data_IF_588795216841
#
_entry.id   IF_588795216841
#
_cell.length_a   1.000
_cell.length_b   1.000
_cell.length_c   1.000
_cell.angle_alpha   90.00
_cell.angle_beta   90.00
_cell.angle_gamma   90.00
#
_symmetry.space_group_name_H-M   'P 1'
#
loop_
_entity.id
_entity.type
_entity.pdbx_description
1 polymer ?
#
# COMPACT_ATOMS: atom_id res chain seq x y z
N UNK A 1 -15.73 -27.15 -22.16
CA UNK A 1 -15.86 -25.71 -22.08
C UNK A 1 -15.43 -24.83 -21.85
N UNK A 2 -14.81 -23.93 -22.77
CA UNK A 2 -13.53 -23.29 -22.64
C UNK A 2 -13.91 -22.23 -21.41
N UNK A 3 -13.09 -21.77 -20.51
CA UNK A 3 -13.70 -21.43 -19.07
C UNK A 3 -13.51 -19.69 -19.59
N UNK A 4 -14.34 -19.27 -19.00
CA UNK A 4 -14.06 -17.32 -19.74
C UNK A 4 -13.44 -16.96 -18.64
N UNK A 5 -13.14 -15.62 -19.47
CA UNK A 5 -11.39 -14.56 -18.64
C UNK A 5 -12.46 -14.19 -17.44
N UNK A 6 -13.75 -14.13 -17.23
CA UNK A 6 -14.18 -14.10 -15.69
C UNK A 6 -14.11 -15.15 -14.99
N UNK A 7 -14.54 -16.29 -15.53
CA UNK A 7 -13.91 -17.80 -14.85
C UNK A 7 -12.69 -17.63 -14.00
N UNK A 8 -11.39 -17.42 -14.98
CA UNK A 8 -10.07 -17.50 -14.55
C UNK A 8 -9.70 -16.47 -13.47
N UNK A 9 -9.93 -14.92 -13.67
CA UNK A 9 -10.01 -13.99 -12.65
C UNK A 9 -10.16 -14.52 -11.03
N UNK A 10 -11.82 -15.17 -11.18
CA UNK A 10 -12.40 -15.77 -10.20
C UNK A 10 -11.73 -16.78 -9.37
N UNK A 11 -10.83 -17.73 -10.01
CA UNK A 11 -9.99 -18.77 -9.71
C UNK A 11 -8.36 -18.61 -8.98
N UNK A 12 -7.96 -17.09 -9.73
CA UNK A 12 -6.68 -16.63 -9.17
C UNK A 12 -6.99 -15.49 -8.05
N UNK A 13 -7.86 -14.91 -8.04
CA UNK A 13 -8.39 -13.76 -7.15
C UNK A 13 -8.57 -14.83 -5.52
N UNK A 14 -7.83 -14.00 -4.68
CA UNK A 14 -7.72 -14.70 -3.31
C UNK A 14 -6.56 -14.51 -2.03
N UNK A 15 -7.01 -15.35 -0.95
CA UNK A 15 -5.54 -15.29 -0.44
C UNK A 15 -5.19 -16.34 -0.20
N UNK A 16 -3.71 -16.73 -0.35
CA UNK A 16 -2.67 -17.50 -0.10
C UNK A 16 -1.88 -17.63 0.91
N UNK A 17 -1.90 -18.76 1.76
CA UNK A 17 -0.92 -18.84 3.11
C UNK A 17 -0.42 -20.13 2.89
N UNK A 18 1.07 -20.20 3.26
CA UNK A 18 2.04 -21.14 3.04
C UNK A 18 1.37 -22.36 4.43
N UNK A 19 0.32 -23.02 3.83
CA UNK A 19 0.08 -23.97 5.03
C UNK A 19 0.96 -25.45 5.39
N UNK A 20 1.61 -25.19 4.29
CA UNK A 20 3.30 -26.27 4.68
C UNK A 20 3.95 -25.89 5.63
N UNK A 21 3.93 -24.81 5.88
CA UNK A 21 4.40 -24.52 7.46
C UNK A 21 3.90 -24.52 8.84
N UNK A 22 4.74 -23.79 9.53
CA UNK A 22 4.33 -23.28 10.86
C UNK A 22 3.96 -21.81 10.78
N UNK A 23 2.39 -21.61 11.16
CA UNK A 23 2.37 -20.09 11.21
C UNK A 23 3.47 -19.08 12.39
N UNK A 24 4.00 -19.58 12.98
CA UNK A 24 5.23 -19.27 13.86
C UNK A 24 6.03 -18.98 13.57
N UNK A 25 6.54 -19.47 12.34
CA UNK A 25 7.64 -19.37 11.39
C UNK A 25 7.89 -18.59 10.37
N UNK A 26 6.38 -18.28 10.03
CA UNK A 26 6.38 -17.03 8.91
C UNK A 26 5.82 -16.00 9.03
N UNK A 27 6.12 -14.55 8.24
CA UNK A 27 6.03 -13.39 8.17
C UNK A 27 4.35 -13.25 8.07
N UNK A 28 3.85 -12.22 8.92
CA UNK A 28 2.48 -12.33 9.14
C UNK A 28 2.27 -10.76 7.93
N UNK A 29 2.79 -10.31 7.35
CA UNK A 29 3.02 -9.45 6.64
C UNK A 29 3.00 -9.58 4.95
N UNK A 30 1.65 -9.61 4.37
CA UNK A 30 1.60 -10.04 2.98
C UNK A 30 2.01 -9.52 2.15
N UNK A 31 2.10 -9.92 0.53
CA UNK A 31 2.53 -8.96 -0.34
C UNK A 31 0.83 -9.34 -1.47
N UNK A 32 1.23 -8.38 -2.05
CA UNK A 32 -0.08 -8.07 -3.20
C UNK A 32 -0.04 -7.93 -4.47
N UNK A 33 -0.70 -9.16 -5.14
CA UNK A 33 0.01 -9.06 -6.80
C UNK A 33 -1.57 -8.74 -7.12
N UNK A 34 -1.58 -8.02 -8.34
CA UNK A 34 -2.67 -7.49 -9.44
C UNK A 34 -2.76 -9.12 -10.02
N UNK A 35 -3.82 -9.57 -11.33
CA UNK A 35 -3.86 -10.32 -12.12
C UNK A 35 -5.02 -9.85 -13.08
N UNK A 36 -3.74 -9.51 -14.11
CA UNK A 36 -5.05 -9.52 -15.49
C UNK A 36 -4.35 -9.96 -16.45
N UNK A 37 -5.24 -10.70 -17.19
CA UNK A 37 -5.08 -11.39 -18.67
C UNK A 37 -3.91 -12.03 -18.97
N UNK A 38 -3.76 -13.18 -17.91
CA UNK A 38 -2.73 -13.92 -17.57
C UNK A 38 -1.63 -13.17 -17.34
N UNK A 39 -0.91 -11.73 -16.87
CA UNK A 39 0.01 -11.20 -16.52
C UNK A 39 -0.18 -10.65 -14.89
N UNK A 40 1.00 -11.36 -14.06
CA UNK A 40 0.83 -10.53 -12.61
C UNK A 40 1.75 -9.18 -12.49
N UNK A 41 1.24 -8.47 -11.62
CA UNK A 41 2.20 -7.26 -11.36
C UNK A 41 1.86 -7.05 -9.72
N UNK A 42 3.01 -6.80 -9.27
CA UNK A 42 3.54 -6.07 -7.64
C UNK A 42 2.24 -4.77 -8.03
N UNK A 43 1.32 -5.21 -6.41
CA UNK A 43 0.83 -3.91 -6.16
C UNK A 43 1.41 -3.21 -4.63
N UNK A 44 2.44 -2.18 -4.78
CA UNK A 44 2.96 -1.77 -4.15
C UNK A 44 2.13 -0.11 -3.61
N UNK A 45 2.37 0.00 -2.37
CA UNK A 45 1.71 1.14 -1.54
C UNK A 45 2.75 2.30 -1.85
N UNK A 46 2.49 3.69 -1.70
CA UNK A 46 3.21 4.76 -1.84
C UNK A 46 4.02 5.06 -0.65
N UNK A 47 5.74 5.54 -0.74
CA UNK A 47 6.06 5.77 0.48
C UNK A 47 5.23 6.60 1.10
N UNK A 48 4.89 7.03 2.68
CA UNK A 48 4.48 8.22 2.93
C UNK A 48 5.36 9.11 2.94
N UNK A 49 4.74 10.23 2.96
CA UNK A 49 5.84 11.87 3.07
C UNK A 49 6.36 11.26 4.38
N UNK A 50 7.51 12.37 4.35
CA UNK A 50 8.36 12.03 5.78
C UNK A 50 7.65 13.60 6.94
N UNK A 51 7.05 13.53 7.70
CA UNK A 51 6.24 14.23 8.87
C UNK A 51 7.40 15.56 8.95
N UNK A 52 7.03 16.11 7.95
CA UNK A 52 8.22 17.97 8.47
C UNK A 52 7.61 17.89 10.20
N UNK A 53 9.28 17.46 11.09
CA UNK A 53 9.36 17.59 12.11
C UNK A 53 9.57 19.21 12.30
N UNK A 54 7.79 19.23 12.76
CA UNK A 54 7.84 20.58 13.49
C UNK A 54 8.42 20.63 15.01
N UNK A 55 9.21 20.84 15.96
CA UNK A 55 9.29 21.01 17.06
C UNK A 55 10.04 19.66 18.31
N UNK A 56 10.87 20.67 18.78
CA UNK A 56 11.19 19.35 19.52
C UNK A 56 10.12 18.47 20.54
N UNK A 57 10.21 17.46 20.55
CA UNK A 57 8.70 16.66 21.50
C UNK A 57 8.98 15.44 21.25
N UNK A 58 9.30 14.11 21.58
CA UNK A 58 9.32 12.81 21.67
C UNK A 58 7.84 12.30 20.91
N UNK A 59 7.63 11.75 20.00
CA UNK A 59 6.61 11.26 19.18
C UNK A 59 6.89 9.93 18.71
N UNK A 60 7.17 8.75 19.76
CA UNK A 60 7.29 7.34 19.91
C UNK A 60 6.43 6.42 19.01
N UNK A 61 6.15 7.37 17.86
CA UNK A 61 4.90 6.60 16.89
C UNK A 61 5.86 5.88 15.94
N UNK A 62 5.76 4.16 16.26
CA UNK A 62 6.86 3.13 15.73
C UNK A 62 7.10 3.96 14.06
N UNK A 63 8.82 4.15 13.76
CA UNK A 63 8.83 4.12 12.40
C UNK A 63 8.65 3.00 11.29
N UNK A 64 7.70 2.25 11.36
CA UNK A 64 6.80 1.50 10.80
C UNK A 64 5.73 1.44 9.85
N UNK A 65 5.99 1.97 8.77
CA UNK A 65 4.62 2.39 7.79
C UNK A 65 3.66 0.96 7.78
N UNK A 66 2.46 1.33 7.93
CA UNK A 66 1.55 0.30 7.95
C UNK A 66 0.34 0.34 6.84
N UNK A 67 0.80 -0.59 5.50
CA UNK A 67 -0.43 -0.70 4.41
C UNK A 67 -1.64 -1.73 4.87
N UNK A 68 -3.08 -1.21 4.70
CA UNK A 68 -4.17 -1.99 4.96
C UNK A 68 -4.80 -2.56 3.80
N UNK A 69 -4.08 -3.26 3.66
CA UNK A 69 -4.99 -4.39 2.51
C UNK A 69 -6.54 -5.54 2.82
N UNK A 70 -7.47 -4.31 1.80
CA UNK A 70 -8.69 -5.10 2.05
C UNK A 70 -8.94 -6.88 1.80
N UNK A 71 -9.10 -7.75 2.47
CA UNK A 71 -9.16 -8.81 2.80
C UNK A 71 -11.11 -9.31 2.29
N UNK A 72 -11.50 -8.66 1.64
CA UNK A 72 -13.16 -8.64 0.92
C UNK A 72 -12.92 -7.80 -0.20
N UNK A 73 -14.33 -8.23 -1.05
CA UNK A 73 -14.65 -7.47 -2.19
C UNK A 73 -15.71 -6.03 -1.93
N UNK A 74 -15.91 -5.24 -2.80
CA UNK A 74 -16.50 -4.26 -2.68
C UNK A 74 -18.07 -4.63 -2.17
N UNK A 75 -18.39 -5.33 -2.17
CA UNK A 75 -19.71 -6.49 -2.09
C UNK A 75 -19.79 -6.60 -0.15
N UNK A 76 -18.54 -6.64 0.33
CA UNK A 76 -18.32 -7.02 1.78
C UNK A 76 -18.17 -8.90 2.00
N UNK A 77 -18.05 -9.64 0.65
CA UNK A 77 -17.90 -10.67 1.06
C UNK A 77 -16.29 -11.06 1.12
N UNK A 78 -15.71 -11.84 2.18
CA UNK A 78 -14.57 -12.20 1.97
C UNK A 78 -13.62 -12.98 0.86
N UNK A 79 -12.69 -12.44 0.66
CA UNK A 79 -12.03 -12.92 -0.35
C UNK A 79 -11.39 -14.48 -0.36
N UNK A 80 -11.82 -15.81 -1.43
CA UNK A 80 -11.25 -16.73 -1.46
C UNK A 80 -9.95 -17.17 -0.68
N UNK A 81 -10.32 -18.26 0.49
CA UNK A 81 -8.67 -18.60 0.77
C UNK A 81 -8.45 -19.72 0.15
N UNK A 82 -7.70 -20.16 -0.54
CA UNK A 82 -7.35 -21.10 -1.59
C UNK A 82 -6.67 -22.24 -0.81
N UNK A 83 -6.74 -23.45 -1.45
CA UNK A 83 -6.06 -24.38 -0.67
C UNK A 83 -6.98 -25.32 0.37
N UNK A 84 -7.54 -25.30 1.36
CA UNK A 84 -8.23 -25.39 2.33
C UNK A 84 -8.77 -26.97 1.96
N UNK A 85 -8.36 -27.87 3.67
CA UNK A 85 -9.13 -29.24 3.54
C UNK A 85 -10.20 -29.09 4.19
N UNK A 86 -11.06 -29.90 3.46
CA UNK A 86 -12.77 -30.04 3.86
C UNK A 86 -12.68 -29.63 5.60
N UNK A 87 -11.73 -30.22 6.48
CA UNK A 87 -12.32 -29.25 7.69
C UNK A 87 -11.67 -28.12 8.22
N UNK A 88 -10.99 -27.37 7.22
CA UNK A 88 -10.94 -25.89 7.19
C UNK A 88 -11.97 -25.36 6.78
N UNK A 89 -12.78 -25.69 5.38
CA UNK A 89 -13.63 -25.00 5.22
C UNK A 89 -15.00 -24.69 5.87
N UNK A 90 -15.09 -22.62 6.50
CA UNK A 90 -15.98 -22.69 7.13
C UNK A 90 -15.22 -21.91 8.33
N UNK A 91 -14.08 -21.95 8.77
CA UNK A 91 -13.27 -21.26 9.09
C UNK A 91 -12.04 -20.14 8.86
N UNK A 92 -12.45 -20.12 7.51
CA UNK A 92 -11.43 -19.00 6.57
C UNK A 92 -11.55 -17.94 7.49
N UNK A 93 -11.97 -17.26 7.90
CA UNK A 93 -11.79 -15.79 9.12
C UNK A 93 -10.47 -16.07 9.69
N UNK A 94 -10.56 -17.39 10.70
CA UNK A 94 -9.73 -17.87 11.99
C UNK A 94 -8.62 -18.24 11.66
N UNK A 95 -8.74 -18.62 10.48
CA UNK A 95 -7.28 -19.34 10.02
C UNK A 95 -6.29 -17.88 8.94
N UNK A 96 -7.48 -16.98 8.34
CA UNK A 96 -6.79 -15.75 8.11
C UNK A 96 -6.28 -15.18 9.44
N UNK A 97 -6.98 -14.62 10.61
CA UNK A 97 -6.37 -14.51 11.87
C UNK A 97 -5.18 -15.20 12.20
N UNK A 98 -4.76 -16.09 12.06
CA UNK A 98 -3.75 -16.80 12.79
C UNK A 98 -2.38 -16.62 11.63
N UNK A 99 -2.48 -16.37 10.24
CA UNK A 99 -1.52 -16.08 9.72
C UNK A 99 -1.38 -15.38 8.94
N UNK A 100 -2.17 -13.78 9.41
CA UNK A 100 -2.12 -12.69 8.76
C UNK A 100 -2.19 -11.68 10.05
N UNK A 101 -1.71 -10.53 10.15
CA UNK A 101 -1.75 -9.38 11.10
C UNK A 101 -3.13 -8.63 10.05
N UNK A 102 -4.57 -9.16 11.19
CA UNK A 102 -5.97 -8.74 10.92
C UNK A 102 -6.15 -7.21 11.44
N UNK A 103 -6.89 -6.39 11.46
CA UNK A 103 -7.90 -5.83 11.67
C UNK A 103 -9.32 -5.66 11.21
N UNK A 104 -10.10 -4.72 11.99
CA UNK A 104 -11.11 -4.34 11.09
C UNK A 104 -11.37 -2.96 11.41
N UNK A 105 -11.50 -2.18 10.32
CA UNK A 105 -11.67 -0.53 10.25
C UNK A 105 -12.89 -0.16 10.73
N UNK A 106 -13.23 0.93 11.12
CA UNK A 106 -13.98 1.59 11.83
C UNK A 106 -15.46 1.29 10.47
N UNK A 107 -15.07 1.21 9.30
CA UNK A 107 -16.55 0.97 8.72
C UNK A 107 -16.82 -0.78 8.41
N UNK A 108 -15.89 -1.38 9.49
CA UNK A 108 -16.43 -2.68 9.30
C UNK A 108 -15.53 -3.37 8.17
N UNK A 109 -14.66 -3.23 7.72
CA UNK A 109 -13.59 -4.07 6.20
C UNK A 109 -12.87 -4.44 7.21
N UNK A 110 -12.40 -6.48 7.34
CA UNK A 110 -11.63 -6.53 7.28
C UNK A 110 -10.65 -6.49 6.41
N UNK A 111 -9.03 -5.74 7.00
CA UNK A 111 -8.42 -5.64 6.32
C UNK A 111 -6.98 -6.72 6.67
N UNK A 112 -5.37 -6.97 5.99
CA UNK A 112 -4.30 -7.69 6.56
C UNK A 112 -3.55 -6.06 6.35
N UNK A 113 -2.62 -5.80 7.78
CA UNK A 113 -1.92 -5.32 7.86
C UNK A 113 -0.82 -5.76 7.33
N UNK A 114 0.07 -4.83 5.88
CA UNK A 114 1.09 -4.73 5.35
C UNK A 114 2.02 -4.12 6.41
N UNK A 115 2.86 -4.51 6.98
CA UNK A 115 4.11 -3.56 7.38
C UNK A 115 5.18 -3.87 6.64
N UNK A 116 5.54 -2.49 6.44
CA UNK A 116 6.60 -2.56 5.30
C UNK A 116 8.21 -2.20 6.39
N UNK A 117 9.24 -2.97 6.15
CA UNK A 117 10.15 -2.69 6.94
C UNK A 117 11.18 -2.02 6.44
N UNK A 118 12.53 -0.87 7.19
CA UNK A 118 13.61 -0.12 6.47
C UNK A 118 13.77 -1.20 5.20
N UNK A 119 13.64 -0.92 4.36
CA UNK A 119 14.19 -1.32 3.14
C UNK A 119 15.72 -1.57 3.52
N UNK A 120 16.00 -2.87 2.77
CA UNK A 120 17.96 -2.98 2.47
C UNK A 120 18.84 -1.72 2.15
N UNK A 121 19.59 -1.54 2.39
CA UNK A 121 20.59 -0.19 1.43
C UNK A 121 21.27 -0.39 0.62
N UNK A 122 20.90 -1.34 -0.02
CA UNK A 122 21.18 -1.43 -1.86
C UNK A 122 19.97 -1.02 -2.23
N UNK A 123 18.69 -1.49 -2.04
CA UNK A 123 17.40 -0.92 -2.62
C UNK A 123 17.32 0.49 -1.88
N UNK A 124 17.40 0.75 -1.31
CA UNK A 124 17.26 2.36 -1.17
C UNK A 124 17.97 3.30 -2.14
N UNK A 125 19.66 2.88 -2.20
CA UNK A 125 20.21 3.01 -3.28
C UNK A 125 19.91 3.02 -4.83
N UNK A 126 19.49 1.50 -5.17
CA UNK A 126 18.96 1.82 -6.50
C UNK A 126 17.57 2.30 -6.68
N UNK A 127 16.45 2.93 -5.79
CA UNK A 127 15.50 3.90 -6.14
C UNK A 127 15.93 5.27 -5.71
N UNK A 128 16.82 5.42 -5.51
CA UNK A 128 17.68 6.82 -5.31
C UNK A 128 18.06 7.62 -6.57
N UNK A 129 18.69 6.30 -6.99
CA UNK A 129 19.56 6.70 -8.56
C UNK A 129 18.23 6.90 -9.56
N UNK A 130 17.12 5.95 -9.53
CA UNK A 130 16.25 5.93 -10.29
C UNK A 130 15.44 7.16 -10.21
N UNK A 131 15.43 8.08 -8.95
CA UNK A 131 14.52 8.87 -8.95
C UNK A 131 15.60 10.36 -9.26
N UNK A 132 17.14 10.17 -9.25
CA UNK A 132 17.64 11.13 -9.37
C UNK A 132 17.62 11.25 -11.10
N UNK A 133 17.21 10.22 -12.00
CA UNK A 133 17.51 10.30 -13.18
C UNK A 133 16.09 11.03 -13.50
N UNK A 134 15.35 11.21 -13.28
CA UNK A 134 13.87 11.99 -12.82
C UNK A 134 14.09 13.41 -12.76
N UNK A 135 15.00 13.38 -11.27
CA UNK A 135 15.22 15.28 -11.17
C UNK A 135 15.65 15.49 -11.95
N UNK A 136 16.67 15.16 -12.78
CA UNK A 136 17.51 15.62 -14.00
C UNK A 136 16.59 16.33 -15.20
N UNK A 137 15.52 15.19 -15.53
CA UNK A 137 14.66 15.25 -16.45
C UNK A 137 13.81 16.51 -16.86
N UNK A 138 13.74 17.12 -15.21
CA UNK A 138 13.02 18.35 -14.94
C UNK A 138 13.63 19.74 -14.82
N UNK A 139 13.65 20.59 -16.48
CA UNK A 139 14.09 21.82 -15.54
C UNK A 139 13.66 22.79 -15.07
N UNK A 140 12.42 22.51 -15.05
CA UNK A 140 11.10 23.59 -14.47
C UNK A 140 10.38 23.17 -13.02
N UNK A 141 11.15 22.93 -11.91
CA UNK A 141 10.65 23.32 -10.37
C UNK A 141 11.38 24.17 -9.93
N UNK A 142 12.67 25.64 -10.73
CA UNK A 142 12.63 26.31 -10.04
C UNK A 142 11.35 27.27 -9.49
N UNK A 143 10.70 26.75 -8.51
CA UNK A 143 9.79 28.00 -8.20
C UNK A 143 10.94 29.23 -8.10
N UNK A 144 10.44 30.18 -8.85
CA UNK A 144 11.08 31.33 -8.45
C UNK A 144 10.06 31.90 -7.52
N UNK A 145 10.79 32.14 -6.18
CA UNK A 145 10.32 32.62 -5.02
C UNK A 145 10.61 34.00 -5.92
N UNK A 146 9.86 34.97 -6.80
CA UNK A 146 9.56 36.00 -7.74
C UNK A 146 9.02 36.65 -7.13
N UNK A 147 8.89 37.34 -5.45
CA UNK A 147 8.47 38.42 -4.11
C UNK A 147 7.00 38.98 -4.84
N UNK A 148 5.87 38.76 -4.09
CA UNK A 148 4.95 39.11 -4.18
C UNK A 148 4.95 40.96 -3.91
N UNK A 149 5.44 41.19 -5.59
CA UNK A 149 5.21 42.83 -5.91
C UNK A 149 4.00 43.31 -5.63
N UNK A 150 3.22 43.53 -4.78
CA UNK A 150 2.00 44.59 -4.33
C UNK A 150 2.33 45.42 -5.49
N UNK A 151 1.33 45.75 -6.34
CA UNK A 151 1.72 47.09 -7.26
C UNK A 151 0.61 47.66 -7.16
N UNK A 152 -0.20 48.03 -6.18
CA UNK A 152 -1.52 49.32 -5.42
C UNK A 152 -0.97 50.15 -6.59
N UNK A 153 -1.30 50.71 -7.65
CA UNK A 153 -0.97 52.12 -8.35
C UNK A 153 -2.97 52.70 -8.13
N UNK A 154 -3.15 52.86 -6.86
CA UNK A 154 -4.21 53.65 -6.98
C UNK A 154 -3.82 55.45 -6.38
N UNK A 155 -4.01 56.21 -6.53
CA UNK A 155 -3.98 57.69 -6.14
C UNK A 155 -3.52 58.53 -7.30
N UNK A 156 -4.29 59.85 -7.62
CA UNK A 156 -4.77 60.63 -7.19
C UNK A 156 -5.57 61.91 -8.16
N UNK A 157 -6.65 62.25 -8.32
CA UNK A 157 -6.74 63.49 -9.19
C UNK A 157 -5.58 64.57 -9.09
N UNK A 158 -5.43 65.10 -9.97
CA UNK A 158 -4.79 66.58 -10.04
C UNK A 158 -5.39 67.97 -10.90
N UNK A 159 -6.39 68.64 -10.42
CA UNK A 159 -6.81 69.54 -11.14
C UNK A 159 -6.45 70.43 -12.74
#
# INVERSE_FOLDING_TARGET
>A
MPVTLGDEAKIIKGIYIPLLWEPSFCWKSPIALGYTRGHFSALVPMEPEPEVITGAGANPRSDLHVTFLPLMTADRQLLPLHFLTQGEVGREEEIIRQWLDCCVTEGGLLVAQQKVPRSPHLVLQMVDQWLEAYRKLSPHHRISDSQSGYSSDGDSDRE
#
